data_IF_132861025084
#
_entry.id   IF_132861025084
#
_cell.length_a   1.000
_cell.length_b   1.000
_cell.length_c   1.000
_cell.angle_alpha   90.00
_cell.angle_beta   90.00
_cell.angle_gamma   90.00
#
_symmetry.space_group_name_H-M   'P 1'
#
loop_
_entity.id
_entity.type
_entity.pdbx_description
1 polymer ?
#
# COMPACT_ATOMS: atom_id res chain seq x y z
N UNK A 1 5.57 4.79 29.22
CA UNK A 1 5.37 5.51 27.59
C UNK A 1 6.38 6.56 27.62
N UNK A 2 7.26 6.15 26.35
CA UNK A 2 8.29 7.19 25.88
C UNK A 2 7.39 8.28 25.55
N UNK A 3 8.10 9.41 26.24
CA UNK A 3 7.78 10.57 26.28
C UNK A 3 7.61 10.97 24.76
N UNK A 4 6.88 11.76 24.69
CA UNK A 4 6.62 12.36 23.00
C UNK A 4 6.33 12.54 21.80
N UNK A 5 5.70 10.74 22.02
CA UNK A 5 4.97 10.54 20.27
C UNK A 5 3.71 10.89 20.57
N UNK A 6 3.31 11.90 19.33
CA UNK A 6 1.92 12.11 18.78
C UNK A 6 2.03 11.55 17.64
N UNK A 7 0.24 11.36 17.25
CA UNK A 7 -0.61 10.51 16.49
C UNK A 7 0.28 11.39 15.06
N UNK A 8 0.33 12.18 14.74
CA UNK A 8 1.23 12.92 13.59
C UNK A 8 2.20 12.70 13.63
N UNK A 9 3.31 11.83 13.94
CA UNK A 9 4.50 11.20 13.87
C UNK A 9 4.55 9.89 12.88
N UNK A 10 3.34 9.60 13.35
CA UNK A 10 2.60 8.17 12.64
C UNK A 10 1.92 8.47 10.85
N UNK A 11 2.36 7.75 10.39
CA UNK A 11 2.22 8.18 8.45
C UNK A 11 1.78 6.79 8.20
N UNK A 12 0.53 6.50 7.34
CA UNK A 12 0.19 5.25 6.95
C UNK A 12 0.36 5.51 5.39
N UNK A 13 1.13 4.86 4.49
CA UNK A 13 0.94 4.92 3.10
C UNK A 13 -0.35 3.93 2.86
N UNK A 14 -0.89 4.83 1.76
CA UNK A 14 -2.05 3.60 0.79
C UNK A 14 -1.07 2.80 0.47
N UNK A 15 -1.43 1.87 -0.06
CA UNK A 15 -0.42 0.50 -0.80
C UNK A 15 -1.87 0.15 -2.01
N UNK A 16 -1.51 -0.95 -2.56
CA UNK A 16 -1.87 -1.67 -3.80
C UNK A 16 -3.57 -2.21 -3.44
N UNK A 17 -3.41 -2.93 -2.04
CA UNK A 17 -4.67 -3.39 -1.43
C UNK A 17 -5.73 -2.16 -1.54
N UNK A 18 -5.17 -1.15 -0.56
CA UNK A 18 -6.26 0.08 -0.81
C UNK A 18 -6.95 0.61 -1.75
N UNK A 19 -6.04 0.83 -2.86
CA UNK A 19 -5.78 1.63 -4.41
C UNK A 19 -7.06 0.05 -4.85
N UNK A 20 -6.95 -0.97 -5.03
CA UNK A 20 -8.17 -2.37 -5.36
C UNK A 20 -9.31 -2.22 -4.37
N UNK A 21 -9.57 -1.83 -2.77
CA UNK A 21 -10.53 -1.35 -2.52
C UNK A 21 -11.24 -0.52 -2.89
N UNK A 22 -10.87 1.30 -3.41
CA UNK A 22 -11.39 1.90 -3.84
C UNK A 22 -12.09 1.76 -5.04
N UNK A 23 -11.23 0.90 -5.89
CA UNK A 23 -12.01 0.10 -7.51
C UNK A 23 -12.89 -1.06 -6.61
N UNK A 24 -12.71 -1.30 -6.27
CA UNK A 24 -14.13 -2.07 -5.42
C UNK A 24 -14.98 -1.59 -5.13
N UNK A 25 -15.31 -0.50 -4.50
CA UNK A 25 -16.28 0.10 -4.33
C UNK A 25 -16.89 1.43 -5.25
N UNK A 26 -15.90 1.30 -6.47
CA UNK A 26 -17.15 2.29 -8.19
C UNK A 26 -17.18 0.73 -9.20
N UNK A 27 -17.40 -0.23 -8.88
CA UNK A 27 -17.80 -1.82 -9.43
C UNK A 27 -18.46 -1.13 -10.54
N UNK A 28 -19.67 -0.98 -9.94
CA UNK A 28 -20.66 -0.24 -10.82
C UNK A 28 -20.69 0.13 -12.26
N UNK A 29 -19.27 1.24 -12.38
CA UNK A 29 -18.82 1.87 -13.63
C UNK A 29 -17.80 1.20 -14.43
N UNK A 30 -17.38 -0.04 -13.48
CA UNK A 30 -16.62 -0.75 -14.35
C UNK A 30 -17.24 -1.54 -15.77
N UNK A 31 -17.03 -1.52 -16.96
CA UNK A 31 -16.94 -2.09 -18.13
C UNK A 31 -17.39 -3.25 -18.04
N UNK A 32 -16.83 -4.11 -17.39
CA UNK A 32 -16.84 -5.70 -17.26
C UNK A 32 -17.15 -6.00 -15.89
N UNK A 33 -17.73 -5.88 -14.72
CA UNK A 33 -17.78 -5.91 -13.50
C UNK A 33 -17.35 -7.38 -12.91
N UNK A 34 -17.83 -8.35 -13.04
CA UNK A 34 -17.38 -9.34 -13.22
C UNK A 34 -15.92 -9.52 -13.37
N UNK A 35 -15.09 -9.38 -14.60
CA UNK A 35 -13.99 -9.56 -14.71
C UNK A 35 -13.42 -8.77 -13.84
N UNK A 36 -13.55 -7.22 -13.05
CA UNK A 36 -12.75 -6.68 -12.36
C UNK A 36 -12.68 -7.46 -11.00
N UNK A 37 -13.86 -7.46 -10.58
CA UNK A 37 -13.87 -8.75 -9.29
C UNK A 37 -13.00 -9.52 -8.86
N UNK A 38 -13.44 -10.13 -10.02
CA UNK A 38 -12.21 -11.60 -10.23
C UNK A 38 -10.76 -11.52 -9.92
N UNK A 39 -10.89 -10.42 -11.01
CA UNK A 39 -9.21 -9.69 -10.26
C UNK A 39 -8.66 -9.26 -9.33
N UNK A 40 -9.95 -8.27 -8.16
CA UNK A 40 -9.29 -8.14 -7.21
C UNK A 40 -9.52 -9.18 -6.00
N UNK A 41 -9.92 -10.57 -6.28
CA UNK A 41 -10.24 -10.70 -5.39
C UNK A 41 -8.60 -12.13 -5.52
N UNK A 42 -8.74 -12.43 -6.64
CA UNK A 42 -7.57 -13.16 -6.77
C UNK A 42 -5.95 -12.01 -6.38
N UNK A 43 -6.47 -10.83 -6.33
CA UNK A 43 -5.10 -10.23 -5.66
C UNK A 43 -5.62 -10.16 -4.15
N UNK A 44 -6.18 -11.14 -3.88
CA UNK A 44 -6.00 -10.89 -2.24
C UNK A 44 -7.32 -9.98 -1.20
N UNK A 45 -7.75 -9.82 -2.14
CA UNK A 45 -8.89 -8.99 -1.46
C UNK A 45 -10.12 -9.69 -0.73
N UNK A 46 -10.02 -11.14 -0.86
CA UNK A 46 -10.84 -12.04 0.16
C UNK A 46 -11.06 -12.06 1.19
N UNK A 47 -9.57 -11.87 1.97
CA UNK A 47 -9.84 -11.52 3.42
C UNK A 47 -10.28 -10.65 4.36
N UNK A 48 -10.23 -9.23 3.14
CA UNK A 48 -10.62 -8.39 3.44
C UNK A 48 -11.83 -8.14 3.41
N UNK A 49 -12.58 -9.13 2.61
CA UNK A 49 -14.27 -9.06 2.08
C UNK A 49 -14.98 -10.13 3.24
N UNK A 50 -13.83 -10.98 3.59
CA UNK A 50 -14.33 -12.13 4.36
C UNK A 50 -14.31 -11.62 6.05
N UNK A 51 -13.12 -10.41 6.46
CA UNK A 51 -13.28 -9.47 7.52
C UNK A 51 -14.77 -8.97 8.12
N UNK A 52 -15.34 -8.59 7.01
CA UNK A 52 -16.48 -7.47 7.14
C UNK A 52 -17.83 -8.20 6.90
N UNK A 53 -17.13 -9.51 6.72
CA UNK A 53 -18.59 -10.51 6.74
C UNK A 53 -19.28 -10.31 5.35
N UNK A 54 -18.34 -9.96 4.12
CA UNK A 54 -18.84 -10.45 2.81
C UNK A 54 -18.49 -11.85 1.96
N UNK A 55 -19.66 -12.35 1.83
CA UNK A 55 -19.21 -13.69 0.90
C UNK A 55 -18.81 -12.93 -0.48
N UNK A 56 -17.76 -13.56 -0.86
CA UNK A 56 -17.12 -13.56 -2.58
C UNK A 56 -18.24 -14.02 -3.53
N UNK A 57 -18.57 -15.18 -3.25
CA UNK A 57 -19.86 -15.70 -4.10
C UNK A 57 -20.87 -14.85 -4.31
N UNK A 58 -21.27 -14.38 -3.46
CA UNK A 58 -22.79 -13.29 -3.07
C UNK A 58 -22.23 -11.64 -4.10
N UNK A 59 -20.56 -11.64 -3.93
CA UNK A 59 -20.43 -10.38 -4.69
C UNK A 59 -20.25 -10.81 -6.20
N UNK A 60 -19.77 -11.88 -6.88
CA UNK A 60 -19.83 -12.70 -7.89
C UNK A 60 -21.39 -12.55 -8.37
N UNK A 61 -21.79 -12.81 -7.65
CA UNK A 61 -23.68 -13.36 -8.49
C UNK A 61 -24.00 -11.93 -8.59
N UNK A 62 -23.90 -10.80 -7.61
CA UNK A 62 -24.09 -9.53 -7.80
C UNK A 62 -24.02 -8.82 -8.96
N UNK A 63 -22.37 -8.92 -9.31
CA UNK A 63 -21.80 -8.62 -10.75
C UNK A 63 -22.70 -9.25 -12.10
N UNK A 64 -23.03 -10.70 -11.90
CA UNK A 64 -23.71 -11.28 -13.29
C UNK A 64 -25.25 -10.76 -13.32
N UNK A 65 -25.88 -10.49 -12.19
CA UNK A 65 -27.01 -9.61 -12.33
C UNK A 65 -26.82 -7.96 -12.62
N UNK A 66 -25.89 -7.75 -12.95
CA UNK A 66 -25.59 -6.32 -13.97
C UNK A 66 -25.99 -5.14 -12.97
N UNK A 67 -25.50 -4.08 -13.76
CA UNK A 67 -25.30 -2.71 -13.02
C UNK A 67 -25.70 -2.55 -11.54
N UNK A 68 -27.70 -3.14 -11.83
CA UNK A 68 -28.20 -2.86 -10.33
C UNK A 68 -27.77 -3.79 -9.31
N UNK A 69 -27.90 -5.02 -9.90
CA UNK A 69 -27.17 -5.77 -8.30
C UNK A 69 -26.19 -5.60 -7.99
N UNK A 70 -24.99 -5.32 -8.77
CA UNK A 70 -23.39 -4.35 -8.66
C UNK A 70 -23.67 -3.52 -7.94
N UNK A 71 -24.57 -1.97 -7.99
CA UNK A 71 -24.63 -1.24 -7.10
C UNK A 71 -25.19 -1.73 -6.11
N UNK A 72 -26.17 -2.57 -5.57
CA UNK A 72 -26.82 -2.51 -4.20
C UNK A 72 -25.92 -3.89 -4.01
N UNK A 73 -24.47 -4.45 -3.98
CA UNK A 73 -23.81 -5.07 -3.44
C UNK A 73 -22.84 -4.29 -3.13
N UNK A 74 -22.06 -3.15 -4.23
CA UNK A 74 -21.56 -2.25 -3.57
C UNK A 74 -21.87 -1.17 -2.74
N UNK A 75 -23.24 -0.71 -2.36
CA UNK A 75 -23.89 -0.52 -1.29
C UNK A 75 -23.80 -0.41 0.12
N UNK A 76 -24.32 -2.21 0.28
CA UNK A 76 -23.79 -3.43 1.18
C UNK A 76 -22.37 -3.42 1.68
N UNK A 77 -21.41 -3.00 0.93
CA UNK A 77 -20.22 -3.11 1.69
C UNK A 77 -19.58 -1.59 1.65
N UNK A 78 -20.31 -0.80 1.37
CA UNK A 78 -20.46 0.58 2.11
C UNK A 78 -20.92 0.62 3.46
N UNK A 79 -21.85 0.17 3.46
CA UNK A 79 -22.56 -0.28 4.82
C UNK A 79 -21.88 -1.08 6.06
N UNK A 80 -21.32 -2.01 5.23
CA UNK A 80 -20.04 -2.52 6.59
C UNK A 80 -18.68 -1.70 6.47
N UNK A 81 -18.53 -1.19 5.48
CA UNK A 81 -17.46 0.24 6.24
C UNK A 81 -17.89 0.76 7.30
N UNK A 82 -18.94 1.82 7.06
CA UNK A 82 -19.52 2.47 8.11
C UNK A 82 -19.88 2.04 9.56
N UNK A 83 -20.02 0.63 9.26
CA UNK A 83 -20.65 -0.08 10.57
C UNK A 83 -19.26 -0.60 11.08
N UNK A 84 -18.04 -0.55 10.26
CA UNK A 84 -17.01 -0.73 11.08
C UNK A 84 -15.83 0.88 11.47
N UNK A 85 -16.07 0.84 12.67
CA UNK A 85 -15.07 2.20 13.82
C UNK A 85 -13.83 1.80 12.97
N UNK A 86 -13.43 3.23 13.01
CA UNK A 86 -12.00 3.87 11.99
C UNK A 86 -12.01 3.67 11.16
N UNK A 87 -12.74 2.53 10.71
CA UNK A 87 -12.25 2.18 8.90
C UNK A 87 -12.49 3.59 8.06
N UNK A 88 -13.31 4.31 8.29
CA UNK A 88 -13.58 5.61 7.32
C UNK A 88 -12.04 6.18 7.49
N UNK A 89 -11.89 6.92 8.62
CA UNK A 89 -10.91 7.37 9.26
C UNK A 89 -9.89 7.37 9.10
N UNK A 90 -9.25 5.78 8.84
CA UNK A 90 -8.28 5.32 8.94
C UNK A 90 -7.93 5.53 7.13
N UNK A 91 -8.85 4.90 6.56
CA UNK A 91 -8.79 5.28 4.90
C UNK A 91 -8.81 6.87 4.63
N UNK A 92 -9.65 7.67 5.27
CA UNK A 92 -8.91 8.93 4.78
C UNK A 92 -7.58 9.47 5.66
N UNK A 93 -7.05 8.64 6.07
CA UNK A 93 -5.53 9.10 6.95
C UNK A 93 -4.01 8.91 5.65
N UNK A 94 -4.76 8.08 5.21
CA UNK A 94 -3.69 7.10 3.72
C UNK A 94 -3.34 8.22 3.16
N UNK A 95 -1.98 8.47 3.14
CA UNK A 95 -1.23 9.38 2.06
C UNK A 95 -0.39 8.49 1.16
N UNK A 96 -0.14 9.07 -0.12
CA UNK A 96 0.47 8.41 -1.14
C UNK A 96 1.66 8.03 -1.10
N UNK A 97 2.84 8.90 -0.14
CA UNK A 97 4.01 8.93 -0.34
C UNK A 97 3.86 9.78 1.39
N UNK A 98 5.07 9.43 1.97
CA UNK A 98 5.51 10.23 2.48
C UNK A 98 7.21 10.85 2.86
N UNK A 99 7.74 11.34 3.03
CA UNK A 99 9.32 11.62 2.99
C UNK A 99 10.06 12.63 4.34
N UNK A 100 11.13 12.66 4.78
CA UNK A 100 11.70 13.26 5.38
C UNK A 100 11.79 15.03 4.68
N UNK A 101 11.99 15.85 5.16
CA UNK A 101 12.36 17.01 4.26
C UNK A 101 13.72 17.66 4.64
N UNK A 102 14.39 18.72 3.54
CA UNK A 102 15.68 18.85 3.39
C UNK A 102 15.92 19.98 4.99
N UNK A 103 14.69 20.58 5.75
CA UNK A 103 14.87 21.77 6.51
C UNK A 103 15.05 20.36 7.74
N UNK A 104 14.93 19.46 8.13
CA UNK A 104 14.89 18.75 8.91
C UNK A 104 15.81 17.75 8.88
N UNK A 105 16.63 17.29 7.82
CA UNK A 105 17.48 16.01 7.52
C UNK A 105 18.70 16.46 6.64
N UNK A 106 19.82 16.46 6.39
CA UNK A 106 20.51 16.05 5.56
C UNK A 106 20.68 15.73 4.21
N UNK A 107 20.00 14.48 4.70
CA UNK A 107 19.85 13.44 3.97
C UNK A 107 18.18 12.77 3.69
N UNK A 108 17.22 13.23 3.03
CA UNK A 108 15.69 13.19 2.86
C UNK A 108 15.58 11.54 2.09
N UNK A 109 14.96 10.77 2.95
CA UNK A 109 14.10 9.75 2.30
C UNK A 109 12.57 10.12 1.97
N UNK A 110 12.54 9.32 0.55
CA UNK A 110 11.22 8.95 0.44
C UNK A 110 10.73 7.26 1.01
N UNK A 111 9.01 7.65 1.19
CA UNK A 111 8.64 6.66 1.55
C UNK A 111 7.55 6.37 0.60
N UNK A 112 7.25 4.99 0.12
CA UNK A 112 6.55 4.37 -0.82
C UNK A 112 5.99 2.94 -0.54
N UNK A 113 4.73 2.92 -0.77
CA UNK A 113 4.02 1.17 -1.13
C UNK A 113 5.03 0.33 -1.60
N UNK A 114 4.47 0.63 -2.91
CA UNK A 114 5.37 -0.58 -3.84
C UNK A 114 6.29 -0.42 -4.63
N UNK A 115 6.53 1.15 -5.37
CA UNK A 115 7.76 1.87 -6.01
C UNK A 115 7.64 3.11 -6.83
N UNK A 116 8.38 3.11 -7.92
CA UNK A 116 8.25 4.32 -8.28
C UNK A 116 8.88 4.50 -9.97
N UNK A 117 8.22 5.48 -10.71
CA UNK A 117 8.74 5.35 -12.59
C UNK A 117 9.93 6.89 -12.08
N UNK A 118 11.24 6.15 -12.55
CA UNK A 118 12.50 6.92 -12.00
C UNK A 118 12.10 8.15 -13.27
N UNK A 119 11.78 8.20 -13.77
CA UNK A 119 11.59 9.30 -15.23
C UNK A 119 10.40 10.33 -15.04
N UNK A 120 9.47 10.43 -14.23
CA UNK A 120 8.90 11.11 -13.80
C UNK A 120 8.84 11.83 -12.80
N UNK A 121 8.08 13.33 -12.36
CA UNK A 121 8.82 13.95 -11.09
C UNK A 121 7.51 13.07 -10.31
N UNK A 122 7.83 13.82 -8.63
CA UNK A 122 6.63 13.09 -7.52
C UNK A 122 5.68 13.24 -7.54
N UNK A 123 4.93 14.46 -8.40
CA UNK A 123 3.94 14.77 -8.68
C UNK A 123 3.02 14.30 -9.72
N UNK A 124 3.78 14.23 -10.10
CA UNK A 124 3.39 13.02 -11.45
C UNK A 124 3.50 11.15 -11.58
N UNK A 125 4.11 11.12 -10.16
CA UNK A 125 3.93 9.32 -10.30
C UNK A 125 2.63 8.97 -10.58
N UNK A 126 1.77 9.56 -10.30
CA UNK A 126 0.10 8.63 -10.27
C UNK A 126 -0.07 7.56 -9.77
N UNK A 127 -0.48 6.74 -10.29
CA UNK A 127 -0.86 5.07 -10.10
C UNK A 127 0.55 4.23 -10.13
N UNK A 128 2.02 4.74 -9.96
CA UNK A 128 3.03 4.20 -10.17
C UNK A 128 3.34 4.09 -8.57
N UNK A 129 3.33 4.41 -7.36
CA UNK A 129 3.40 3.78 -6.17
C UNK A 129 3.04 2.74 -5.87
N UNK A 130 1.60 2.46 -6.58
CA UNK A 130 1.20 0.98 -6.42
C UNK A 130 1.34 0.15 -7.30
N UNK A 131 1.58 0.39 -8.94
CA UNK A 131 1.59 -0.61 -9.80
C UNK A 131 3.44 -0.76 -10.89
N UNK A 132 4.02 0.47 -10.10
CA UNK A 132 5.42 0.36 -10.73
C UNK A 132 6.51 -0.30 -9.68
N UNK A 133 6.11 -1.33 -9.04
CA UNK A 133 7.51 -2.07 -8.39
C UNK A 133 8.41 -2.90 -9.31
N UNK A 134 8.26 -3.39 -10.02
CA UNK A 134 8.62 -4.84 -10.91
C UNK A 134 10.28 -4.36 -11.05
N UNK A 135 10.65 -2.98 -10.89
CA UNK A 135 12.54 -2.88 -11.39
C UNK A 135 13.06 -2.44 -10.39
N UNK A 136 12.49 -1.77 -8.74
CA UNK A 136 12.76 -1.24 -8.17
C UNK A 136 14.24 -1.03 -7.37
N UNK A 137 14.31 -2.60 -7.48
CA UNK A 137 15.74 -3.22 -7.10
C UNK A 137 16.65 -2.61 -7.96
N UNK A 138 16.44 -2.72 -9.15
CA UNK A 138 17.57 -2.19 -10.30
C UNK A 138 17.69 -0.97 -10.30
N UNK A 139 17.05 0.11 -9.59
CA UNK A 139 17.37 1.72 -9.58
C UNK A 139 18.63 1.80 -8.84
N UNK A 140 19.27 2.55 -9.65
CA UNK A 140 21.01 2.90 -9.13
C UNK A 140 21.18 4.18 -8.54
N UNK A 141 20.47 5.27 -9.27
CA UNK A 141 20.82 6.80 -9.03
C UNK A 141 19.56 7.33 -8.07
N UNK A 142 19.87 8.54 -7.51
CA UNK A 142 18.76 8.86 -6.63
C UNK A 142 17.91 9.39 -7.30
N UNK A 143 16.99 9.01 -6.69
CA UNK A 143 15.53 9.85 -7.49
C UNK A 143 15.60 11.29 -6.72
N UNK A 144 15.55 12.39 -7.87
CA UNK A 144 15.36 13.61 -7.29
C UNK A 144 16.20 14.31 -6.54
N UNK A 145 15.62 14.65 -5.27
CA UNK A 145 16.56 14.77 -4.41
C UNK A 145 16.74 13.99 -3.07
N UNK A 146 16.45 12.70 -3.06
CA UNK A 146 15.94 12.05 -2.12
C UNK A 146 17.24 11.17 -2.20
N UNK A 147 17.99 10.72 -0.95
CA UNK A 147 19.32 9.63 -0.84
C UNK A 147 18.85 8.32 -1.03
N UNK A 148 17.82 7.78 -0.64
CA UNK A 148 17.17 7.08 -0.59
C UNK A 148 15.38 6.69 -1.48
N UNK A 149 15.15 5.68 -1.54
CA UNK A 149 13.47 5.41 -1.85
C UNK A 149 13.31 4.12 -1.49
N UNK A 150 12.69 4.30 -0.56
CA UNK A 150 12.08 3.32 0.66
C UNK A 150 10.77 2.53 0.26
N UNK A 151 10.48 1.22 0.17
CA UNK A 151 9.35 1.16 -0.11
C UNK A 151 8.85 -0.40 0.82
N UNK A 152 7.81 -0.93 1.39
CA UNK A 152 6.84 -1.86 2.18
C UNK A 152 6.47 -3.11 1.06
N UNK A 153 6.18 -2.69 -0.04
CA UNK A 153 5.63 -4.03 -0.58
C UNK A 153 6.98 -4.21 -1.85
N UNK A 154 7.17 -5.41 -1.92
CA UNK A 154 7.92 -6.13 -3.42
C UNK A 154 6.61 -6.92 -4.09
N UNK A 155 6.09 -6.61 -5.53
CA UNK A 155 5.29 -7.39 -5.95
C UNK A 155 6.17 -8.92 -6.35
N UNK A 156 7.42 -8.83 -6.51
CA UNK A 156 8.31 -10.08 -6.82
C UNK A 156 8.58 -10.82 -5.23
N UNK A 157 8.55 -10.55 -4.25
CA UNK A 157 8.48 -10.74 -2.93
C UNK A 157 9.98 -11.60 -2.10
N UNK A 158 10.99 -10.16 -3.10
CA UNK A 158 12.34 -11.23 -3.25
C UNK A 158 13.12 -10.91 -1.62
N UNK A 159 12.36 -10.14 -0.44
CA UNK A 159 13.09 -10.33 1.08
C UNK A 159 13.56 -8.73 1.07
N UNK A 160 14.35 -8.81 1.99
CA UNK A 160 14.94 -6.79 2.34
C UNK A 160 15.85 -6.69 1.12
N UNK A 161 15.68 -6.36 0.54
CA UNK A 161 16.73 -5.82 -0.36
C UNK A 161 17.28 -3.93 -0.19
N UNK A 162 18.49 -3.91 -0.29
CA UNK A 162 19.16 -2.37 0.35
C UNK A 162 20.37 -2.35 -0.62
N UNK A 163 20.12 -1.13 -1.54
CA UNK A 163 21.17 -0.69 -2.53
C UNK A 163 21.09 1.25 -1.98
N UNK A 164 22.01 1.31 -2.87
CA UNK A 164 22.99 2.86 -3.11
C UNK A 164 21.63 3.84 -2.90
N UNK A 165 20.48 3.58 -3.94
CA UNK A 165 19.42 4.78 -4.27
C UNK A 165 17.80 4.16 -3.53
N UNK A 166 17.91 2.74 -3.18
CA UNK A 166 16.69 2.05 -2.76
C UNK A 166 16.53 1.40 -1.89
N UNK A 167 15.47 0.97 -0.86
CA UNK A 167 15.23 -0.56 -0.56
C UNK A 167 13.79 -0.97 0.12
N UNK A 168 13.84 -2.28 -0.64
CA UNK A 168 12.50 -2.61 -0.18
C UNK A 168 12.99 -3.26 1.36
N UNK A 169 11.62 -3.14 2.00
CA UNK A 169 11.30 -3.76 3.25
C UNK A 169 10.45 -4.54 3.59
N UNK A 170 10.26 -5.66 2.47
CA UNK A 170 9.45 -6.93 2.42
C UNK A 170 9.80 -7.76 2.62
N UNK A 171 9.78 -8.88 3.50
CA UNK A 171 9.81 -10.27 4.30
C UNK A 171 8.37 -11.39 3.91
N UNK A 172 7.65 -10.57 3.22
CA UNK A 172 6.84 -11.59 2.96
C UNK A 172 5.65 -11.82 4.05
N UNK A 173 5.27 -10.90 4.80
CA UNK A 173 4.77 -11.18 6.36
C UNK A 173 3.19 -11.35 5.77
N UNK A 174 2.44 -10.94 4.82
CA UNK A 174 1.03 -11.40 4.41
C UNK A 174 0.90 -12.89 4.07
N UNK A 175 2.20 -13.59 3.57
CA UNK A 175 2.55 -14.81 2.95
C UNK A 175 3.32 -16.00 3.78
N UNK A 176 3.23 -15.51 4.50
CA UNK A 176 3.93 -16.50 5.96
C UNK A 176 5.53 -16.12 6.23
N UNK A 177 5.93 -15.09 5.97
CA UNK A 177 7.30 -14.26 5.85
C UNK A 177 6.80 -13.03 7.08
N UNK A 178 8.26 -13.14 7.82
CA UNK A 178 8.37 -12.03 8.95
C UNK A 178 7.41 -10.72 8.53
N UNK A 179 7.17 -9.98 9.46
CA UNK A 179 7.12 -8.83 9.70
C UNK A 179 8.35 -8.00 9.40
N UNK A 180 9.06 -7.12 8.88
CA UNK A 180 9.83 -5.96 8.53
C UNK A 180 9.88 -4.82 9.18
N UNK A 181 10.91 -4.47 10.16
CA UNK A 181 10.88 -2.62 10.38
C UNK A 181 12.39 -2.57 10.28
N UNK A 182 12.67 -1.30 10.13
CA UNK A 182 14.03 -0.68 10.03
C UNK A 182 13.46 0.69 10.60
N UNK A 183 15.05 1.16 11.24
CA UNK A 183 15.72 2.14 11.76
C UNK A 183 16.54 2.75 10.32
N UNK A 184 16.24 4.08 10.25
CA UNK A 184 16.63 4.60 9.24
C UNK A 184 17.80 6.08 9.88
N UNK A 185 18.78 6.42 9.20
CA UNK A 185 19.78 7.10 10.37
C UNK A 185 19.30 8.82 9.55
N UNK A 186 19.14 9.20 10.00
CA UNK A 186 18.37 10.74 9.20
C UNK A 186 19.66 11.73 8.80
N UNK A 187 20.81 11.23 9.34
CA UNK A 187 22.29 12.02 9.16
C UNK A 187 22.76 11.43 7.67
N UNK A 188 22.34 10.39 7.36
CA UNK A 188 22.81 9.82 6.41
C UNK A 188 21.16 8.87 4.64
N UNK A 189 20.35 9.14 5.22
CA UNK A 189 19.28 8.34 4.80
C UNK A 189 19.37 6.67 4.16
N UNK A 190 19.90 6.63 5.26
CA UNK A 190 20.60 4.49 5.30
C UNK A 190 20.33 4.00 6.32
N UNK A 191 19.81 2.64 5.69
CA UNK A 191 19.30 1.77 6.79
C UNK A 191 20.12 1.08 7.81
N UNK A 192 19.92 1.59 8.51
CA UNK A 192 20.82 1.28 10.27
C UNK A 192 20.60 -0.08 10.58
N UNK A 193 18.96 -0.43 11.47
CA UNK A 193 19.15 -1.38 11.86
C UNK A 193 17.64 -2.30 10.97
N UNK A 194 17.71 -3.47 10.62
CA UNK A 194 16.58 -4.35 10.67
C UNK A 194 16.27 -5.01 11.29
N UNK A 195 14.60 -5.41 11.79
CA UNK A 195 14.60 -6.13 12.60
C UNK A 195 13.32 -6.78 12.46
N UNK A 196 13.32 -8.54 12.39
CA UNK A 196 12.39 -9.25 12.00
C UNK A 196 11.72 -9.46 12.70
N UNK A 197 10.20 -9.89 13.05
CA UNK A 197 9.28 -10.61 13.80
C UNK A 197 8.58 -11.42 13.16
N UNK A 198 8.30 -12.75 13.77
CA UNK A 198 8.55 -13.66 13.09
C UNK A 198 6.49 -13.98 14.23
N UNK A 199 5.62 -13.54 12.76
CA UNK A 199 4.37 -14.01 13.79
C UNK A 199 4.21 -15.03 14.32
N UNK A 200 4.03 -15.87 15.21
CA UNK A 200 3.39 -16.91 15.62
C UNK A 200 2.26 -17.51 15.44
#
# INVERSE_FOLDING_TARGET
SIPGMVPSDIIYLKGVQEEMWDKLLQLQFAPNPYQVLSYILDNGMETMLAALGCSTEAALRATREGVLGTTRWTNVLREKMRQTSGFSEFFSSLKRAAFTSKETTAAPVLFVNAGIDPTRTLEEQADSFWWSGQNFNEISDTYQHFQKVIRGYDPKHQGVNVNCATASLDAGCGFGGPLISALIDPSKGEVEHVLDVSLA
#
